data_IF_214177178953
#
_entry.id   IF_214177178953
#
_cell.length_a   1.000
_cell.length_b   1.000
_cell.length_c   1.000
_cell.angle_alpha   90.00
_cell.angle_beta   90.00
_cell.angle_gamma   90.00
#
_symmetry.space_group_name_H-M   'P 1'
#
loop_
_entity.id
_entity.type
_entity.pdbx_description
1 polymer ?
#
# COMPACT_ATOMS: atom_id res chain seq x y z
N UNK A 1 1.61 18.83 23.37
CA UNK A 1 1.33 18.18 22.01
C UNK A 1 0.92 19.20 21.39
N UNK A 2 2.08 18.74 20.38
CA UNK A 2 2.20 19.54 19.30
C UNK A 2 1.26 20.04 18.13
N UNK A 3 1.13 21.16 17.69
CA UNK A 3 0.67 21.69 16.23
C UNK A 3 0.60 21.22 15.22
N UNK A 4 1.93 20.80 15.17
CA UNK A 4 2.71 20.12 14.08
C UNK A 4 1.90 18.45 13.84
N UNK A 5 2.22 18.30 14.43
CA UNK A 5 0.92 16.58 14.61
C UNK A 5 -0.37 16.63 14.21
N UNK A 6 -1.28 17.43 14.61
CA UNK A 6 -2.40 17.83 14.02
C UNK A 6 -2.10 18.26 12.04
N UNK A 7 -1.69 18.64 11.45
CA UNK A 7 -1.77 19.69 10.35
C UNK A 7 -0.58 18.14 9.49
N UNK A 8 0.20 17.76 10.03
CA UNK A 8 0.75 16.48 9.34
C UNK A 8 -0.61 15.73 8.81
N UNK A 9 -0.85 14.93 9.96
CA UNK A 9 -2.07 14.32 9.90
C UNK A 9 -3.32 14.76 9.00
N UNK A 10 -3.53 15.96 8.72
CA UNK A 10 -4.59 16.81 7.94
C UNK A 10 -4.28 16.21 6.50
N UNK A 11 -2.84 16.42 6.46
CA UNK A 11 -2.08 16.84 4.88
C UNK A 11 -2.09 15.03 4.61
N UNK A 12 -1.93 14.58 5.40
CA UNK A 12 -1.87 12.67 5.35
C UNK A 12 -3.19 12.11 4.94
N UNK A 13 -4.28 12.85 5.56
CA UNK A 13 -5.63 12.26 5.21
C UNK A 13 -6.14 12.96 3.57
N UNK A 14 -5.45 13.75 3.45
CA UNK A 14 -6.49 14.89 1.90
C UNK A 14 -5.88 13.85 0.68
N UNK A 15 -4.16 13.58 1.32
CA UNK A 15 -3.92 12.72 0.14
C UNK A 15 -3.78 11.75 -0.13
N UNK A 16 -4.13 10.91 1.38
CA UNK A 16 -4.72 9.40 1.38
C UNK A 16 -6.40 9.54 0.56
N UNK A 17 -7.16 10.82 0.63
CA UNK A 17 -8.39 10.01 -0.13
C UNK A 17 -7.98 10.58 -1.84
N UNK A 18 -7.37 11.29 -2.04
CA UNK A 18 -7.07 11.58 -3.43
C UNK A 18 -6.42 10.30 -3.78
N UNK A 19 -5.67 9.29 -3.24
CA UNK A 19 -4.94 8.69 -3.65
C UNK A 19 -6.19 7.42 -3.86
N UNK A 20 -7.14 7.24 -2.78
CA UNK A 20 -8.05 6.21 -2.79
C UNK A 20 -9.16 6.53 -4.02
N UNK A 21 -9.44 7.76 -4.33
CA UNK A 21 -10.38 8.42 -5.26
C UNK A 21 -10.23 7.90 -6.59
N UNK A 22 -8.31 8.21 -7.10
CA UNK A 22 -7.93 7.56 -8.23
C UNK A 22 -7.86 6.31 -8.08
N UNK A 23 -7.31 5.40 -7.24
CA UNK A 23 -7.29 3.88 -7.60
C UNK A 23 -8.75 3.09 -7.86
N UNK A 24 -9.75 3.86 -7.26
CA UNK A 24 -11.09 3.75 -7.34
C UNK A 24 -11.51 3.93 -8.77
N UNK A 25 -11.39 4.60 -8.69
CA UNK A 25 -11.98 5.06 -10.44
C UNK A 25 -10.82 4.59 -11.43
N UNK A 26 -10.10 4.31 -11.61
CA UNK A 26 -9.02 3.09 -12.40
C UNK A 26 -9.74 1.69 -12.57
N UNK A 27 -9.67 1.37 -11.13
CA UNK A 27 -10.36 -0.05 -10.94
C UNK A 27 -11.86 -0.06 -11.41
N UNK A 28 -13.07 1.29 -11.78
CA UNK A 28 -13.89 0.68 -12.07
C UNK A 28 -14.19 1.34 -13.74
N UNK A 29 -13.31 1.99 -13.66
CA UNK A 29 -13.56 2.58 -15.31
C UNK A 29 -12.39 1.99 -16.27
N UNK A 30 -11.65 1.74 -16.11
CA UNK A 30 -10.33 1.08 -16.98
C UNK A 30 -10.33 -0.37 -17.32
N UNK A 31 -10.38 -1.11 -18.13
CA UNK A 31 -9.80 -2.14 -19.20
C UNK A 31 -9.16 -3.04 -17.52
N UNK A 32 -9.15 -4.50 -17.72
CA UNK A 32 -8.63 -5.10 -16.73
C UNK A 32 -7.32 -5.45 -16.69
N UNK A 33 -6.66 -5.00 -17.81
CA UNK A 33 -5.42 -4.65 -18.12
C UNK A 33 -4.48 -3.46 -17.69
N UNK A 34 -5.41 -2.29 -17.61
CA UNK A 34 -4.78 -1.19 -17.34
C UNK A 34 -5.13 -0.86 -15.88
N UNK A 35 -6.11 -1.78 -14.91
CA UNK A 35 -6.75 -1.58 -13.82
C UNK A 35 -4.61 -1.86 -13.07
N UNK A 36 -4.40 -0.94 -12.72
CA UNK A 36 -2.73 -0.75 -12.45
C UNK A 36 -2.22 0.56 -11.28
N UNK A 37 -1.78 0.32 -11.02
CA UNK A 37 -1.54 2.08 -10.16
C UNK A 37 -0.37 2.29 -10.32
N UNK A 38 0.30 2.14 -11.48
CA UNK A 38 1.14 2.98 -12.96
C UNK A 38 -0.11 3.98 -13.23
N UNK A 39 -0.81 3.61 -13.71
CA UNK A 39 -2.14 4.11 -14.28
C UNK A 39 -2.96 4.87 -13.56
N UNK A 40 -3.12 5.04 -12.44
CA UNK A 40 -3.35 6.08 -11.06
C UNK A 40 -2.63 7.10 -10.87
N UNK A 41 -1.40 6.63 -11.32
CA UNK A 41 -0.43 7.92 -10.82
C UNK A 41 -0.34 8.73 -12.17
N UNK A 42 -0.69 8.37 -13.34
CA UNK A 42 -0.43 8.89 -14.35
C UNK A 42 -1.52 9.75 -14.49
N UNK A 43 -2.75 9.38 -14.31
CA UNK A 43 -4.30 9.96 -14.23
C UNK A 43 -4.15 11.21 -13.15
N UNK A 44 -3.06 11.29 -11.96
CA UNK A 44 -2.57 12.41 -11.25
C UNK A 44 -1.57 13.18 -12.00
N UNK A 45 -0.64 12.83 -12.72
CA UNK A 45 -0.12 13.40 -13.60
C UNK A 45 -0.23 14.48 -14.77
N UNK A 46 -0.93 13.70 -15.26
CA UNK A 46 -1.07 14.16 -16.90
C UNK A 46 -2.69 15.22 -16.74
N UNK A 47 -3.11 15.32 -15.89
CA UNK A 47 -4.78 15.85 -15.85
C UNK A 47 -4.43 17.58 -14.21
N UNK A 48 -5.68 18.30 -15.23
CA UNK A 48 -5.36 19.26 -14.08
C UNK A 48 -6.21 19.34 -13.11
N UNK A 49 -6.18 20.31 -12.31
CA UNK A 49 -6.61 20.27 -11.47
C UNK A 49 -8.81 20.33 -11.57
N UNK A 50 -9.10 21.19 -12.38
CA UNK A 50 -10.19 21.52 -12.52
C UNK A 50 -10.58 20.11 -13.67
N UNK A 51 -9.58 19.57 -14.27
CA UNK A 51 -10.03 18.02 -15.22
C UNK A 51 -9.86 17.63 -14.10
N UNK A 52 -9.84 17.37 -13.43
CA UNK A 52 -10.19 16.00 -12.42
C UNK A 52 -11.42 16.55 -11.67
N UNK A 53 -11.55 17.71 -11.17
CA UNK A 53 -12.77 18.00 -10.52
C UNK A 53 -14.16 17.92 -11.87
N UNK A 54 -13.43 17.84 -12.93
CA UNK A 54 -14.93 17.93 -13.78
C UNK A 54 -14.78 16.48 -13.79
N UNK A 55 -13.91 15.30 -14.16
CA UNK A 55 -14.11 14.01 -14.47
C UNK A 55 -14.67 13.30 -12.79
N UNK A 56 -14.34 13.46 -12.07
CA UNK A 56 -15.29 13.33 -10.31
C UNK A 56 -16.59 13.44 -10.32
N UNK A 57 -16.06 14.66 -10.71
CA UNK A 57 -18.19 15.45 -10.71
C UNK A 57 -19.16 14.37 -11.80
N UNK A 58 -18.88 14.77 -12.52
CA UNK A 58 -19.31 13.63 -13.66
C UNK A 58 -20.22 12.22 -13.42
N UNK A 59 -19.05 11.43 -12.49
CA UNK A 59 -19.77 10.12 -12.31
C UNK A 59 -20.77 9.59 -11.35
N UNK A 60 -21.58 9.06 -11.55
CA UNK A 60 -22.48 8.55 -10.85
C UNK A 60 -22.67 8.83 -9.36
N UNK A 61 -23.49 9.00 -8.73
CA UNK A 61 -23.43 9.37 -6.89
C UNK A 61 -23.10 8.00 -6.18
N UNK A 62 -23.41 6.91 -6.81
CA UNK A 62 -22.90 5.28 -6.26
C UNK A 62 -21.83 5.02 -6.52
N UNK A 63 -20.79 5.88 -7.45
CA UNK A 63 -19.47 5.52 -7.85
C UNK A 63 -18.36 5.51 -6.55
N UNK A 64 -17.89 4.50 -6.33
CA UNK A 64 -17.05 4.50 -5.60
C UNK A 64 -16.00 5.31 -5.21
N UNK A 65 -15.36 6.03 -6.11
CA UNK A 65 -14.54 7.05 -5.73
C UNK A 65 -15.09 8.17 -5.50
N UNK A 66 -16.55 8.88 -6.02
CA UNK A 66 -16.97 9.84 -5.42
C UNK A 66 -16.85 10.49 -3.83
N UNK A 67 -17.16 9.65 -3.07
CA UNK A 67 -16.80 9.52 -1.72
C UNK A 67 -15.68 10.36 -1.73
N UNK A 68 -14.70 9.41 -2.00
CA UNK A 68 -13.01 9.62 -1.29
C UNK A 68 -12.56 11.39 -2.40
N UNK A 69 -12.93 11.52 -3.34
CA UNK A 69 -12.58 12.74 -4.29
C UNK A 69 -13.15 13.85 -3.44
N UNK A 70 -14.86 13.52 -3.10
CA UNK A 70 -15.39 14.75 -2.24
C UNK A 70 -15.08 15.41 -1.28
N UNK A 71 -13.85 14.26 -0.04
CA UNK A 71 -13.84 14.56 0.57
C UNK A 71 -12.06 15.27 0.33
N UNK A 72 -11.62 15.13 -0.36
CA UNK A 72 -10.20 15.53 -1.44
C UNK A 72 -11.10 17.28 -1.43
N UNK A 73 -12.01 16.62 -2.01
CA UNK A 73 -12.27 18.10 -2.79
C UNK A 73 -12.63 19.30 -1.77
N UNK A 74 -13.37 19.24 -0.62
CA UNK A 74 -13.63 19.83 0.33
C UNK A 74 -12.68 20.79 0.62
N UNK A 75 -11.25 20.31 1.20
CA UNK A 75 -9.98 20.90 1.25
C UNK A 75 -9.32 21.62 0.58
N UNK A 76 -9.91 22.67 -0.27
CA UNK A 76 -9.75 23.81 -1.38
C UNK A 76 -8.50 24.55 -0.61
N UNK A 77 -8.26 24.75 0.80
CA UNK A 77 -6.82 25.04 0.76
C UNK A 77 -5.74 24.67 0.56
N UNK A 78 -5.54 23.67 0.56
CA UNK A 78 -4.84 22.38 0.60
C UNK A 78 -4.78 21.43 -0.36
N UNK A 79 -5.89 21.50 -1.61
CA UNK A 79 -5.58 20.56 -2.72
C UNK A 79 -4.21 20.66 -3.70
N UNK A 80 -3.56 22.14 -3.77
CA UNK A 80 -2.92 21.92 -4.58
C UNK A 80 -1.74 21.36 -3.84
N UNK A 81 -1.25 21.55 -2.62
CA UNK A 81 0.00 20.39 -1.54
C UNK A 81 -0.19 19.48 -1.61
N UNK A 82 -2.09 18.79 -1.36
CA UNK A 82 -2.33 17.27 -1.76
C UNK A 82 -1.60 16.51 -2.46
N UNK A 83 -1.49 17.43 -3.86
CA UNK A 83 -1.42 16.97 -5.55
C UNK A 83 0.10 17.06 -5.41
N UNK A 84 0.78 17.68 -5.11
CA UNK A 84 2.11 18.13 -5.11
C UNK A 84 2.53 17.03 -4.07
N UNK A 85 2.39 16.56 -3.19
CA UNK A 85 2.35 15.97 -1.76
C UNK A 85 1.98 14.40 -2.62
N UNK A 86 1.25 13.84 -2.87
CA UNK A 86 1.12 12.62 -3.01
C UNK A 86 1.93 12.71 -4.36
N UNK A 87 2.47 13.52 -5.46
CA UNK A 87 2.87 13.25 -6.79
C UNK A 87 4.35 12.70 -6.41
N UNK A 88 5.02 13.12 -5.33
CA UNK A 88 6.13 13.38 -4.57
C UNK A 88 6.25 12.10 -4.04
N UNK A 89 5.50 11.83 -3.28
CA UNK A 89 5.71 10.35 -2.05
C UNK A 89 5.45 9.02 -3.70
N UNK A 90 4.45 9.45 -4.78
CA UNK A 90 4.70 8.22 -5.60
C UNK A 90 5.68 8.25 -7.15
N UNK A 91 6.47 9.26 -6.91
CA UNK A 91 7.22 9.29 -8.02
C UNK A 91 8.14 8.27 -7.94
N UNK A 92 8.11 7.18 -7.21
CA UNK A 92 8.86 5.76 -7.38
C UNK A 92 8.30 5.54 -9.04
N UNK A 93 6.92 5.80 -9.18
CA UNK A 93 5.80 5.12 -10.30
C UNK A 93 6.70 6.06 -11.61
N UNK A 94 7.53 6.92 -11.74
CA UNK A 94 8.05 7.29 -12.70
C UNK A 94 9.47 6.23 -13.18
N UNK A 95 10.07 5.34 -12.42
CA UNK A 95 10.63 4.16 -12.76
C UNK A 95 9.89 3.23 -13.83
N UNK A 96 9.95 3.03 -15.00
CA UNK A 96 9.62 1.98 -15.99
C UNK A 96 9.88 0.62 -15.28
N UNK A 97 10.99 0.03 -14.35
CA UNK A 97 10.61 -0.92 -13.97
C UNK A 97 9.92 -1.35 -12.75
N UNK A 98 9.30 -0.39 -12.26
CA UNK A 98 8.30 -0.58 -11.30
C UNK A 98 7.00 -0.65 -11.68
N UNK A 99 6.70 0.67 -12.57
CA UNK A 99 5.27 0.25 -13.26
C UNK A 99 5.13 -1.46 -13.96
N UNK A 100 6.63 -1.81 -14.72
CA UNK A 100 6.38 -3.33 -15.09
C UNK A 100 6.05 -4.42 -13.78
N UNK A 101 6.58 -3.99 -12.75
CA UNK A 101 6.84 -4.97 -11.75
C UNK A 101 4.83 -5.08 -11.25
N UNK A 102 4.64 -3.53 -10.84
CA UNK A 102 3.07 -3.35 -10.69
C UNK A 102 2.02 -3.34 -11.29
N UNK A 103 2.11 -3.77 -12.53
CA UNK A 103 1.46 -3.49 -13.33
C UNK A 103 0.78 -4.96 -14.23
N UNK A 104 1.46 -6.57 -13.53
CA UNK A 104 1.62 -7.28 -13.44
C UNK A 104 1.18 -8.32 -12.57
N UNK A 105 0.25 -9.52 -12.44
CA UNK A 105 -0.19 -10.51 -11.71
C UNK A 105 0.32 -11.90 -11.31
N UNK A 106 1.77 -11.61 -11.12
CA UNK A 106 3.01 -13.17 -11.20
C UNK A 106 2.89 -13.46 -9.98
N UNK A 107 2.38 -13.12 -9.14
CA UNK A 107 2.78 -13.80 -7.62
C UNK A 107 1.16 -13.93 -6.88
N UNK A 108 0.88 -15.60 -6.17
CA UNK A 108 -0.59 -15.52 -6.09
C UNK A 108 0.17 -15.49 -4.13
N UNK A 109 0.07 -14.15 -3.95
CA UNK A 109 0.43 -14.05 -2.34
C UNK A 109 -0.49 -14.95 -1.29
N UNK A 110 -1.74 -15.80 -1.93
CA UNK A 110 -1.91 -16.87 -0.63
C UNK A 110 -1.79 -18.28 -1.16
N UNK A 111 -0.87 -18.54 -2.34
CA UNK A 111 -0.15 -19.93 -2.41
C UNK A 111 0.51 -20.55 -1.47
N UNK A 112 1.53 -19.80 -0.61
CA UNK A 112 1.82 -20.28 0.58
C UNK A 112 1.47 -20.90 1.80
N UNK A 113 0.18 -20.13 2.04
CA UNK A 113 -0.53 -21.22 3.00
C UNK A 113 -1.65 -22.15 2.14
N UNK A 114 -1.75 -22.63 0.95
CA UNK A 114 -1.76 -23.62 0.38
C UNK A 114 -1.18 -24.41 0.00
N UNK A 115 -0.14 -24.66 -0.38
CA UNK A 115 0.88 -25.70 -0.57
C UNK A 115 2.25 -25.43 0.11
N UNK A 116 2.96 -26.34 0.15
CA UNK A 116 4.42 -25.55 0.22
C UNK A 116 5.63 -24.94 -0.79
N UNK A 117 5.70 -24.08 -0.56
CA UNK A 117 6.70 -22.94 -1.06
C UNK A 117 7.34 -22.19 -0.78
N UNK A 118 8.41 -21.68 -1.14
CA UNK A 118 9.06 -20.30 -0.61
C UNK A 118 9.31 -19.35 -1.86
N UNK A 119 8.58 -18.15 -0.90
CA UNK A 119 9.30 -16.64 -2.10
C UNK A 119 10.21 -16.23 -1.69
N UNK A 120 11.25 -15.82 -2.42
CA UNK A 120 12.63 -14.95 -1.76
C UNK A 120 12.28 -13.62 -2.29
N UNK A 121 12.00 -12.35 -1.46
CA UNK A 121 12.39 -11.21 -1.96
C UNK A 121 14.22 -10.49 -1.17
N UNK A 122 14.33 -10.60 -2.70
CA UNK A 122 15.82 -9.47 -2.49
C UNK A 122 15.74 -8.23 -2.69
N UNK A 123 16.42 -7.71 -1.98
CA UNK A 123 16.00 -5.98 -1.74
C UNK A 123 18.06 -5.59 -1.91
N UNK A 124 18.17 -4.58 -2.04
CA UNK A 124 18.94 -3.82 -1.98
C UNK A 124 20.04 -3.30 -1.30
N UNK A 125 20.62 -3.26 -0.25
CA UNK A 125 21.70 -3.24 1.01
C UNK A 125 21.65 -1.68 0.32
N UNK A 126 22.18 -1.30 -0.99
CA UNK A 126 22.55 0.07 -1.08
C UNK A 126 22.15 1.10 -1.73
N UNK A 127 20.67 0.82 -2.33
CA UNK A 127 19.18 1.62 -2.47
C UNK A 127 18.23 1.38 -2.36
N UNK A 128 17.57 2.65 -1.14
CA UNK A 128 16.32 2.21 -0.20
C UNK A 128 15.50 2.84 -1.32
N UNK A 129 15.25 2.71 -2.43
CA UNK A 129 14.37 3.51 -3.77
C UNK A 129 13.72 2.53 -4.03
N UNK A 130 13.68 1.46 -3.71
CA UNK A 130 12.77 -0.16 -3.56
C UNK A 130 12.37 -0.64 -2.03
N UNK A 131 12.29 0.15 -1.14
CA UNK A 131 12.14 -0.53 -0.14
C UNK A 131 10.66 -0.64 0.37
N UNK A 132 9.94 0.56 -0.56
CA UNK A 132 8.45 0.52 -0.41
C UNK A 132 8.15 -0.47 -1.30
N UNK A 133 8.42 -1.39 -2.08
CA UNK A 133 8.10 -2.05 -3.05
C UNK A 133 8.18 -3.57 -1.83
N UNK A 134 8.92 -3.59 -0.95
CA UNK A 134 9.52 -4.31 -0.19
C UNK A 134 8.38 -4.58 0.80
N UNK A 135 7.88 -3.59 1.41
CA UNK A 135 7.31 -3.10 2.35
C UNK A 135 5.54 -3.45 2.18
N UNK A 136 5.75 -2.81 0.65
CA UNK A 136 3.98 -3.08 0.15
C UNK A 136 3.90 -5.15 0.12
N UNK A 137 5.14 -5.51 -0.51
CA UNK A 137 4.98 -7.16 -0.79
C UNK A 137 4.51 -7.91 0.70
N UNK A 138 5.38 -7.67 1.48
CA UNK A 138 5.50 -8.21 3.11
C UNK A 138 3.64 -8.06 3.80
N UNK A 139 3.39 -6.20 3.46
CA UNK A 139 1.91 -5.79 3.84
C UNK A 139 1.15 -6.89 3.31
N UNK A 140 1.57 -6.83 1.96
CA UNK A 140 0.13 -7.41 1.21
C UNK A 140 0.16 -9.01 1.47
N UNK A 141 1.05 -10.02 1.22
CA UNK A 141 1.24 -10.91 1.89
C UNK A 141 0.34 -11.39 3.14
N UNK A 142 0.93 -10.24 4.22
CA UNK A 142 0.11 -11.10 5.46
C UNK A 142 -1.37 -10.61 5.04
N UNK A 143 -2.03 -9.48 4.76
CA UNK A 143 -3.52 -9.03 4.58
C UNK A 143 -4.02 -10.16 4.12
N UNK A 144 -3.71 -10.61 2.69
CA UNK A 144 -3.69 -12.21 1.38
C UNK A 144 -4.09 -13.03 2.63
N UNK A 145 -2.98 -13.73 3.28
CA UNK A 145 -2.76 -14.78 3.48
C UNK A 145 -4.00 -14.74 5.00
N UNK A 146 -3.82 -13.98 6.01
CA UNK A 146 -4.65 -13.51 7.02
C UNK A 146 -6.41 -13.85 6.55
N UNK A 147 -6.38 -12.77 5.60
CA UNK A 147 -8.15 -13.03 4.73
C UNK A 147 -8.13 -14.24 4.20
N UNK A 148 -7.27 -15.34 3.79
CA UNK A 148 -7.01 -16.52 3.07
C UNK A 148 -7.40 -17.66 4.02
N UNK A 149 -7.10 -17.33 5.07
CA UNK A 149 -7.14 -18.56 6.58
C UNK A 149 -8.41 -18.01 6.98
N UNK A 150 -9.05 -16.65 7.24
CA UNK A 150 -10.08 -16.10 7.82
C UNK A 150 -11.43 -16.99 7.04
N UNK A 151 -11.14 -17.40 5.94
CA UNK A 151 -12.15 -18.61 4.66
C UNK A 151 -11.92 -19.70 5.41
N UNK A 152 -11.20 -20.12 5.59
CA UNK A 152 -11.32 -21.65 6.48
C UNK A 152 -12.33 -22.24 7.46
N UNK A 153 -12.69 -23.37 7.55
CA UNK A 153 -13.51 -23.60 8.72
C UNK A 153 -12.91 -23.13 10.04
N UNK A 154 -11.47 -23.54 10.06
CA UNK A 154 -11.11 -23.60 11.29
C UNK A 154 -10.31 -21.78 11.26
N UNK A 155 -10.54 -21.63 10.99
CA UNK A 155 -9.82 -19.73 10.42
C UNK A 155 -8.33 -20.01 10.47
N UNK A 156 -7.65 -20.80 9.99
CA UNK A 156 -6.10 -20.94 9.74
C UNK A 156 -5.71 -21.30 8.51
N UNK A 157 -4.51 -21.56 8.14
CA UNK A 157 -4.04 -21.44 6.96
C UNK A 157 -3.82 -23.19 6.83
N UNK A 158 -4.27 -23.79 5.45
CA UNK A 158 -3.81 -24.95 5.26
C UNK A 158 -2.49 -25.59 5.58
N UNK A 159 -1.78 -24.93 5.10
CA UNK A 159 -0.34 -25.10 5.47
C UNK A 159 0.51 -23.77 5.91
N UNK A 160 1.30 -24.49 7.57
CA UNK A 160 1.93 -23.17 8.00
C UNK A 160 2.66 -22.30 7.48
N UNK A 161 2.89 -20.87 7.36
CA UNK A 161 3.08 -19.62 6.41
C UNK A 161 4.54 -19.00 7.40
N UNK A 162 5.75 -18.75 7.12
CA UNK A 162 6.86 -18.36 8.14
C UNK A 162 7.38 -17.18 7.71
N UNK A 163 7.49 -15.99 8.05
CA UNK A 163 7.74 -14.89 7.49
C UNK A 163 9.56 -14.93 8.01
N UNK A 164 10.38 -14.96 7.56
CA UNK A 164 11.39 -14.78 7.84
C UNK A 164 12.47 -13.35 7.13
N UNK A 165 12.24 -12.52 8.14
CA UNK A 165 12.33 -10.95 7.87
C UNK A 165 13.79 -10.94 8.52
N UNK A 166 14.69 -10.98 7.55
CA UNK A 166 16.04 -10.36 7.82
C UNK A 166 16.51 -9.04 7.87
N UNK A 167 17.37 -8.22 8.45
CA UNK A 167 17.42 -6.82 8.49
C UNK A 167 16.24 -6.07 8.52
N UNK A 168 15.04 -6.72 9.29
CA UNK A 168 13.99 -6.08 9.22
C UNK A 168 14.13 -4.90 9.19
N UNK A 169 14.77 -3.96 9.72
CA UNK A 169 14.13 -2.20 10.36
C UNK A 169 14.78 -1.47 8.62
N UNK A 170 15.85 -2.68 7.87
CA UNK A 170 15.98 -1.75 6.45
C UNK A 170 14.92 -2.06 5.37
N UNK A 171 13.68 -2.92 5.44
CA UNK A 171 12.78 -3.17 4.74
C UNK A 171 11.75 -2.06 4.74
N UNK A 172 12.04 -0.94 5.41
CA UNK A 172 11.07 0.36 5.65
C UNK A 172 9.90 0.07 6.65
N UNK A 173 9.10 1.16 6.74
CA UNK A 173 8.04 0.79 8.09
C UNK A 173 6.82 -0.21 7.57
N UNK A 174 6.77 -1.73 7.67
CA UNK A 174 5.39 -1.58 7.37
C UNK A 174 4.31 -1.58 8.57
N UNK A 175 3.17 -0.84 7.41
CA UNK A 175 1.99 -0.14 8.35
C UNK A 175 0.97 -1.38 9.12
N UNK A 176 0.80 -1.04 10.47
CA UNK A 176 0.16 -2.01 11.52
C UNK A 176 0.80 -3.01 12.12
N UNK A 177 2.16 -3.30 12.02
CA UNK A 177 2.93 -3.94 12.17
C UNK A 177 2.66 -4.68 13.62
N UNK A 178 2.28 -4.32 14.25
CA UNK A 178 1.93 -4.68 16.16
C UNK A 178 0.90 -5.35 15.99
N UNK A 179 -0.31 -4.98 15.17
CA UNK A 179 -1.45 -5.45 14.68
C UNK A 179 -1.38 -6.73 13.92
N UNK A 180 -0.50 -7.02 12.93
CA UNK A 180 -0.42 -7.91 11.91
C UNK A 180 0.29 -8.98 12.55
N UNK A 181 1.40 -8.60 13.44
CA UNK A 181 2.06 -9.40 14.43
C UNK A 181 1.21 -10.35 15.57
N UNK A 182 0.17 -9.42 15.74
CA UNK A 182 -0.75 -10.06 17.16
C UNK A 182 -1.80 -11.08 16.57
N UNK A 183 -2.19 -10.61 15.18
CA UNK A 183 -3.41 -11.49 14.47
C UNK A 183 -2.85 -12.99 13.59
N UNK A 184 -1.58 -12.52 13.70
CA UNK A 184 -0.68 -13.72 12.31
C UNK A 184 -0.77 -15.18 13.18
N UNK A 185 -0.43 -15.11 14.77
CA UNK A 185 -0.04 -16.76 15.03
C UNK A 185 -1.21 -17.22 15.09
N UNK A 186 -3.05 -16.96 15.75
CA UNK A 186 -3.75 -17.90 15.50
C UNK A 186 -4.17 -18.45 14.37
N UNK A 187 -3.95 -18.09 13.14
CA UNK A 187 -4.02 -18.24 11.54
C UNK A 187 -2.41 -19.12 11.40
N UNK A 188 -1.79 -19.74 11.63
CA UNK A 188 -0.71 -20.36 11.39
C UNK A 188 0.36 -19.49 10.71
N UNK A 189 0.23 -18.69 11.42
CA UNK A 189 1.76 -17.47 10.25
C UNK A 189 2.36 -17.30 11.59
N UNK A 190 3.77 -18.00 11.23
CA UNK A 190 4.59 -17.34 11.86
C UNK A 190 5.52 -16.29 11.21
N UNK A 191 6.08 -15.30 12.51
CA UNK A 191 7.31 -14.28 12.28
C UNK A 191 8.27 -14.58 12.93
N UNK A 192 9.58 -14.60 12.36
CA UNK A 192 10.63 -14.55 12.94
C UNK A 192 11.83 -13.07 11.87
N UNK A 193 11.96 -12.48 12.76
CA UNK A 193 12.58 -10.88 12.55
C UNK A 193 13.57 -11.32 13.38
N UNK A 194 14.85 -10.47 12.38
CA UNK A 194 16.19 -10.42 12.69
C UNK A 194 16.57 -8.82 12.10
N UNK A 195 17.07 -8.25 13.41
CA UNK A 195 17.58 -7.10 13.05
C UNK A 195 18.94 -7.23 14.16
N UNK A 196 20.21 -6.10 14.03
CA UNK A 196 21.30 -5.96 14.61
C UNK A 196 21.08 -5.75 16.08
N UNK A 197 20.38 -4.59 16.20
CA UNK A 197 19.88 -4.06 17.57
C UNK A 197 18.76 -3.64 17.92
N UNK A 198 18.60 -3.25 19.11
CA UNK A 198 17.27 -2.57 20.13
C UNK A 198 16.94 -1.60 19.54
N UNK A 199 17.78 -0.69 19.58
CA UNK A 199 17.86 1.19 19.26
C UNK A 199 17.27 1.17 17.63
N UNK A 200 17.48 0.53 16.71
CA UNK A 200 17.26 0.43 15.44
C UNK A 200 15.82 0.10 15.17
N UNK A 201 15.61 -0.74 16.01
CA UNK A 201 13.96 -1.48 16.19
C UNK A 201 12.81 -0.68 16.49
N UNK A 202 13.78 -0.19 17.96
CA UNK A 202 12.59 1.07 18.91
C UNK A 202 12.22 2.27 17.33
N UNK A 203 13.45 2.96 17.06
CA UNK A 203 13.62 3.89 15.95
C UNK A 203 12.44 3.79 14.77
N UNK A 204 12.14 2.45 14.24
CA UNK A 204 11.28 2.42 13.41
C UNK A 204 9.82 1.66 13.99
N UNK A 205 9.62 1.31 15.07
CA UNK A 205 9.01 0.87 15.53
C UNK A 205 8.22 1.07 17.06
N UNK A 206 7.83 2.49 17.43
CA UNK A 206 7.91 2.89 19.07
C UNK A 206 6.92 2.52 19.82
#
# INVERSE_FOLDING_TARGET
RNTTDKFDHFYDNTEMDLLKALCLYVYREYHDGDRTFPEAYKLLLNQSLEALDATFDGLPENHPAKGPYRLFSKAEKVKGNAILGLGTRLQIMQNKLVQEITSHKDIDLTLPGQKKCAYFCITSDQDSTFDVLATLFVSFLCIKLVRFADRQPDRKLPVPVFFILDEFPNIGVVPDFKKKLATARSRQIGMCILYQNIPQLQNRYP
#
